data_IF_232832779545
#
_entry.id   IF_232832779545
#
_cell.length_a   1.000
_cell.length_b   1.000
_cell.length_c   1.000
_cell.angle_alpha   90.00
_cell.angle_beta   90.00
_cell.angle_gamma   90.00
#
_symmetry.space_group_name_H-M   'P 1'
#
loop_
_entity.id
_entity.type
_entity.pdbx_description
1 polymer ?
#
# COMPACT_ATOMS: atom_id res chain seq x y z
N UNK A 1 29.65 6.77 -13.69
CA UNK A 1 28.73 5.97 -12.45
C UNK A 1 28.28 6.09 -11.64
N UNK A 2 29.06 7.55 -10.85
CA UNK A 2 28.32 8.19 -9.45
C UNK A 2 26.77 8.68 -9.25
N UNK A 3 26.30 9.50 -10.15
CA UNK A 3 25.70 10.54 -10.41
C UNK A 3 24.39 10.24 -10.38
N UNK A 4 23.95 8.78 -11.15
CA UNK A 4 22.84 7.88 -11.39
C UNK A 4 22.38 7.09 -9.96
N UNK A 5 23.42 6.81 -9.28
CA UNK A 5 22.88 6.34 -7.91
C UNK A 5 22.04 7.53 -6.85
N UNK A 6 22.49 8.55 -7.00
CA UNK A 6 22.14 9.58 -5.86
C UNK A 6 20.95 9.84 -6.30
N UNK A 7 20.55 10.19 -7.86
CA UNK A 7 19.20 10.12 -7.78
C UNK A 7 18.25 9.17 -7.58
N UNK A 8 18.41 8.25 -7.55
CA UNK A 8 17.61 7.89 -7.42
C UNK A 8 17.55 6.89 -5.87
N UNK A 9 18.40 7.08 -4.99
CA UNK A 9 18.81 7.39 -4.12
C UNK A 9 17.73 8.30 -3.09
N UNK A 10 17.64 9.36 -3.26
CA UNK A 10 17.32 10.76 -3.20
C UNK A 10 15.80 10.91 -3.38
N UNK A 11 15.26 10.02 -4.77
CA UNK A 11 14.13 9.79 -5.07
C UNK A 11 13.48 8.76 -4.23
N UNK A 12 14.03 7.47 -3.84
CA UNK A 12 13.29 6.49 -2.61
C UNK A 12 13.06 7.42 -1.08
N UNK A 13 14.00 8.06 -0.85
CA UNK A 13 14.03 8.54 0.35
C UNK A 13 12.71 9.75 0.32
N UNK A 14 12.82 10.76 -0.90
CA UNK A 14 11.70 11.80 -0.83
C UNK A 14 10.26 10.42 -1.03
N UNK A 15 10.50 9.38 -1.57
CA UNK A 15 9.08 8.51 -1.87
C UNK A 15 8.69 8.25 -0.39
N UNK A 16 9.61 7.65 0.22
CA UNK A 16 9.36 6.83 1.98
C UNK A 16 8.76 8.31 2.88
N UNK A 17 9.74 9.65 2.49
CA UNK A 17 9.04 10.73 3.56
C UNK A 17 7.61 11.20 3.28
N UNK A 18 7.19 11.02 2.17
CA UNK A 18 6.32 11.24 1.30
C UNK A 18 5.25 10.28 2.13
N UNK A 19 5.53 8.95 1.90
CA UNK A 19 4.80 7.96 2.35
C UNK A 19 4.69 8.06 3.72
N UNK A 20 5.35 8.25 4.93
CA UNK A 20 5.40 8.25 6.30
C UNK A 20 4.12 9.57 6.71
N UNK A 21 4.66 10.91 5.68
CA UNK A 21 3.59 11.85 6.08
C UNK A 21 2.29 11.59 5.86
N UNK A 22 2.06 11.19 4.72
CA UNK A 22 0.46 10.34 4.63
C UNK A 22 0.02 9.37 5.45
N UNK A 23 0.84 9.14 6.27
CA UNK A 23 0.45 8.22 7.03
C UNK A 23 0.37 9.05 8.61
N UNK A 24 1.08 9.44 8.68
CA UNK A 24 1.00 10.36 10.40
C UNK A 24 -0.32 11.82 9.72
N UNK A 25 -0.92 12.14 8.28
CA UNK A 25 -1.73 12.91 8.29
C UNK A 25 -3.52 11.88 8.64
N UNK A 26 -3.40 10.70 8.69
CA UNK A 26 -4.47 9.95 8.84
C UNK A 26 -5.26 10.57 9.88
N UNK A 27 -7.10 10.66 9.66
CA UNK A 27 -7.76 10.94 11.11
C UNK A 27 -7.93 10.22 11.60
N UNK A 28 -7.38 10.63 13.13
CA UNK A 28 -7.47 10.08 14.10
C UNK A 28 -8.53 10.28 15.14
N UNK A 29 -9.67 9.70 16.17
CA UNK A 29 -10.49 10.75 16.93
C UNK A 29 -9.50 11.09 18.18
N UNK A 30 -10.34 12.31 18.54
CA UNK A 30 -9.21 13.14 19.51
C UNK A 30 -9.92 12.65 21.09
N UNK A 31 -9.51 13.24 21.91
CA UNK A 31 -10.01 12.72 23.18
C UNK A 31 -11.54 14.24 23.38
N UNK A 32 -11.35 15.14 22.33
CA UNK A 32 -12.44 15.96 22.24
C UNK A 32 -13.91 15.23 21.56
N UNK A 33 -13.62 14.49 21.38
CA UNK A 33 -14.52 13.69 20.17
C UNK A 33 -14.50 14.70 19.04
N UNK A 34 -13.33 15.52 18.76
CA UNK A 34 -13.19 16.20 17.49
C UNK A 34 -12.47 14.97 16.08
N UNK A 35 -12.50 15.33 15.44
CA UNK A 35 -11.41 14.41 14.07
C UNK A 35 -9.99 15.17 14.11
N UNK A 36 -9.19 14.87 14.36
CA UNK A 36 -8.04 15.27 14.43
C UNK A 36 -7.31 14.09 13.34
N UNK A 37 -5.29 14.27 13.76
CA UNK A 37 -4.61 13.46 13.05
C UNK A 37 -3.56 12.86 14.16
N UNK A 38 -2.75 11.67 13.53
CA UNK A 38 -1.88 11.37 14.37
C UNK A 38 -1.01 11.99 14.82
N UNK A 39 -0.08 13.14 13.58
CA UNK A 39 0.73 13.78 14.07
C UNK A 39 0.10 14.98 14.73
N UNK A 40 -1.41 15.40 14.91
CA UNK A 40 -1.36 16.19 15.56
C UNK A 40 -1.82 15.82 17.22
N UNK A 41 -1.73 14.35 17.41
CA UNK A 41 -1.58 13.88 18.29
C UNK A 41 -0.21 13.73 19.26
N UNK A 42 0.94 13.38 18.19
CA UNK A 42 1.80 12.80 18.35
C UNK A 42 2.87 14.55 18.87
N UNK A 43 1.98 15.47 18.10
CA UNK A 43 2.46 16.95 18.72
C UNK A 43 1.93 17.36 19.65
N UNK A 44 1.01 16.97 20.24
CA UNK A 44 0.49 17.80 21.08
C UNK A 44 0.36 16.65 22.28
N UNK A 45 0.49 15.68 22.93
CA UNK A 45 0.20 15.01 23.90
C UNK A 45 2.47 14.79 24.06
N UNK A 46 2.04 14.30 25.38
CA UNK A 46 3.87 13.43 25.68
C UNK A 46 3.34 12.11 26.23
N UNK A 47 4.02 10.90 26.04
CA UNK A 47 3.82 9.42 26.20
C UNK A 47 3.64 9.22 27.79
N UNK A 48 3.75 10.01 28.80
CA UNK A 48 3.07 9.98 30.27
C UNK A 48 1.73 10.54 29.72
N UNK A 49 0.95 11.52 29.01
CA UNK A 49 0.01 11.91 29.22
C UNK A 49 -0.68 10.98 28.56
N UNK A 50 -0.24 10.51 27.58
CA UNK A 50 -1.19 9.43 26.79
C UNK A 50 -1.21 8.34 26.83
N UNK A 51 -0.44 7.72 28.00
CA UNK A 51 -0.56 6.44 29.27
C UNK A 51 -1.69 6.68 30.01
N UNK A 52 -2.40 7.82 30.56
CA UNK A 52 -3.49 8.61 31.08
C UNK A 52 -5.02 8.30 30.36
N UNK A 53 -4.85 8.29 28.96
CA UNK A 53 -5.96 8.00 27.70
C UNK A 53 -6.26 6.62 27.99
N UNK A 54 -5.30 5.45 28.16
CA UNK A 54 -5.28 4.18 28.32
C UNK A 54 -5.54 3.51 26.61
N UNK A 55 -6.33 2.73 26.88
CA UNK A 55 -6.30 2.01 25.20
C UNK A 55 -6.63 2.92 23.99
N UNK A 56 -7.09 3.89 24.16
CA UNK A 56 -7.68 4.38 23.20
C UNK A 56 -6.74 5.55 22.79
N UNK A 57 -5.40 5.94 23.04
CA UNK A 57 -3.92 5.84 21.92
C UNK A 57 -2.90 5.15 22.57
N UNK A 58 -3.49 3.54 22.40
CA UNK A 58 -2.49 2.48 22.05
C UNK A 58 -1.99 2.33 20.62
N UNK A 59 -0.80 1.60 20.59
CA UNK A 59 -0.22 1.61 18.99
C UNK A 59 -1.15 0.70 18.09
N UNK A 60 -2.44 -0.56 19.37
CA UNK A 60 -2.96 -1.32 18.58
C UNK A 60 -4.16 -0.48 18.50
N UNK A 61 -4.64 0.61 18.88
CA UNK A 61 -5.92 2.03 17.97
C UNK A 61 -4.91 2.70 16.93
N UNK A 62 -4.04 2.79 16.92
CA UNK A 62 -3.00 3.60 15.63
C UNK A 62 -3.14 2.46 14.25
N UNK A 63 -3.07 0.97 15.12
CA UNK A 63 -2.77 -0.39 13.62
C UNK A 63 -4.28 -0.47 13.37
N UNK A 64 -4.95 0.50 14.12
CA UNK A 64 -6.97 0.31 13.56
C UNK A 64 -7.17 1.12 13.22
N UNK A 65 -6.37 2.41 12.87
CA UNK A 65 -6.71 3.51 12.94
C UNK A 65 -5.90 3.38 11.40
N UNK A 66 -5.09 2.89 10.89
CA UNK A 66 -4.27 2.93 10.03
C UNK A 66 -5.14 2.01 8.81
N UNK A 67 -6.11 1.41 9.35
CA UNK A 67 -7.09 0.73 8.56
C UNK A 67 -8.34 1.80 7.57
N UNK A 68 -8.54 3.11 8.14
CA UNK A 68 -9.11 4.17 7.86
C UNK A 68 -8.70 5.24 7.26
N UNK A 69 -7.52 4.55 6.53
CA UNK A 69 -6.47 5.53 5.80
C UNK A 69 -6.99 5.62 4.26
N UNK A 70 -8.09 6.51 4.17
CA UNK A 70 -8.14 7.51 2.37
C UNK A 70 -7.39 7.63 1.79
N UNK A 71 -6.48 8.28 2.11
CA UNK A 71 -5.62 8.98 1.47
C UNK A 71 -4.44 8.29 1.22
N UNK A 72 -4.28 7.47 2.17
CA UNK A 72 -2.74 6.09 2.28
C UNK A 72 -3.41 5.15 0.29
N UNK A 73 -4.53 4.80 0.31
CA UNK A 73 -5.17 4.14 -0.27
C UNK A 73 -5.31 4.71 -2.17
N UNK A 74 -5.29 6.06 -1.67
CA UNK A 74 -5.53 7.18 -2.95
C UNK A 74 -4.23 7.37 -3.64
N UNK A 75 -3.29 7.55 -2.92
CA UNK A 75 -1.45 7.81 -3.07
C UNK A 75 -0.83 7.08 -3.31
N UNK A 76 -0.92 5.38 -2.97
CA UNK A 76 -0.51 4.63 -2.78
C UNK A 76 0.16 4.33 -4.27
N UNK A 77 -0.80 3.92 -5.11
CA UNK A 77 -0.53 3.93 -6.63
C UNK A 77 0.82 4.97 -7.42
N UNK A 78 0.94 6.06 -6.96
CA UNK A 78 1.04 7.70 -7.36
C UNK A 78 2.50 7.16 -6.67
N UNK A 79 2.74 6.83 -5.49
CA UNK A 79 4.41 6.59 -4.58
C UNK A 79 4.99 5.55 -5.13
N UNK A 80 4.09 4.00 -5.71
CA UNK A 80 4.87 3.07 -5.64
C UNK A 80 5.34 3.10 -7.21
N UNK A 81 4.31 3.30 -7.97
CA UNK A 81 4.57 3.52 -9.51
C UNK A 81 4.81 4.62 -10.01
N UNK A 82 5.53 5.73 -9.60
CA UNK A 82 6.07 6.85 -10.12
C UNK A 82 7.45 6.61 -11.08
N UNK A 83 8.36 6.10 -9.85
CA UNK A 83 9.56 5.87 -10.39
C UNK A 83 9.87 4.85 -11.09
N UNK A 84 9.11 3.76 -11.39
CA UNK A 84 9.32 2.69 -12.01
C UNK A 84 8.85 2.76 -13.20
N UNK A 85 7.57 3.55 -13.46
CA UNK A 85 7.10 3.84 -15.11
C UNK A 85 8.35 4.81 -15.45
N UNK A 86 8.61 6.08 -14.99
CA UNK A 86 9.71 6.78 -15.59
C UNK A 86 10.74 5.88 -15.83
N UNK A 87 11.53 5.29 -15.05
CA UNK A 87 12.42 4.29 -15.62
C UNK A 87 12.21 3.59 -16.87
N UNK A 88 10.75 3.03 -16.85
CA UNK A 88 10.16 1.73 -18.35
C UNK A 88 10.07 2.97 -19.45
N UNK A 89 9.29 4.26 -19.17
CA UNK A 89 9.64 5.17 -20.16
C UNK A 89 10.80 5.37 -20.61
N UNK A 90 12.06 5.95 -20.34
CA UNK A 90 13.28 6.25 -20.57
C UNK A 90 13.97 4.72 -21.01
N UNK A 91 13.30 3.67 -20.59
CA UNK A 91 14.44 2.84 -21.66
C UNK A 91 13.95 2.28 -22.48
N UNK A 92 12.54 2.12 -22.32
CA UNK A 92 11.84 1.74 -23.73
C UNK A 92 10.98 2.23 -24.47
N UNK A 93 10.70 3.45 -24.71
CA UNK A 93 9.52 4.61 -24.95
C UNK A 93 10.70 5.77 -25.46
N UNK A 94 12.10 5.86 -25.30
CA UNK A 94 13.02 7.00 -25.45
C UNK A 94 13.50 6.54 -26.84
N UNK A 95 14.07 7.37 -28.00
CA UNK A 95 15.39 7.16 -28.86
C UNK A 95 16.57 6.10 -28.64
N UNK A 96 16.14 5.73 -27.75
CA UNK A 96 18.02 5.25 -27.06
C UNK A 96 17.91 3.48 -27.01
N UNK A 97 18.83 3.18 -27.40
CA UNK A 97 19.91 2.10 -27.39
C UNK A 97 19.50 0.89 -27.43
N UNK A 98 18.49 0.70 -26.54
CA UNK A 98 17.84 -0.69 -26.08
C UNK A 98 17.26 -1.73 -27.08
N UNK A 99 16.71 -1.18 -27.99
CA UNK A 99 15.75 -1.73 -29.33
C UNK A 99 17.06 -1.91 -30.61
N UNK A 100 18.35 -1.72 -30.09
CA UNK A 100 19.21 -2.06 -31.70
C UNK A 100 20.24 -2.66 -30.64
N UNK A 101 20.56 -4.01 -29.44
CA UNK A 101 21.38 -4.59 -29.10
C UNK A 101 20.77 -6.08 -29.07
N UNK A 102 21.89 -7.20 -29.12
CA UNK A 102 21.42 -8.20 -29.79
C UNK A 102 20.30 -9.16 -28.63
N UNK A 103 19.72 -10.18 -28.79
CA UNK A 103 18.62 -10.79 -28.54
C UNK A 103 18.69 -11.53 -26.98
N UNK A 104 19.56 -11.61 -26.68
CA UNK A 104 19.91 -11.79 -25.43
C UNK A 104 20.35 -10.59 -24.48
N UNK A 105 20.94 -9.42 -25.06
CA UNK A 105 21.21 -8.50 -24.35
C UNK A 105 19.82 -8.06 -23.69
N UNK A 106 18.89 -7.84 -24.99
CA UNK A 106 17.40 -7.84 -24.73
C UNK A 106 17.01 -8.27 -23.91
N UNK A 107 16.41 -9.53 -23.75
CA UNK A 107 16.33 -10.31 -22.73
C UNK A 107 16.77 -9.79 -21.17
N UNK A 108 17.83 -9.77 -21.19
CA UNK A 108 18.48 -9.30 -19.94
C UNK A 108 18.34 -7.80 -19.32
N UNK A 109 18.03 -7.15 -20.60
CA UNK A 109 17.93 -5.38 -19.67
C UNK A 109 16.11 -5.33 -19.87
N UNK A 110 15.55 -6.42 -20.33
CA UNK A 110 13.97 -6.39 -19.84
C UNK A 110 13.69 -7.38 -18.30
N UNK A 111 14.35 -8.09 -18.24
CA UNK A 111 14.82 -8.76 -16.96
C UNK A 111 15.43 -7.94 -15.51
N UNK A 112 16.21 -7.32 -16.44
CA UNK A 112 16.97 -6.44 -15.09
C UNK A 112 15.84 -4.81 -14.53
N UNK A 113 14.91 -4.18 -15.75
CA UNK A 113 14.19 -3.45 -15.53
C UNK A 113 13.15 -3.50 -14.84
N UNK A 114 12.45 -4.97 -14.49
CA UNK A 114 11.61 -5.45 -14.03
C UNK A 114 11.82 -5.96 -12.72
N UNK A 115 13.41 -6.06 -12.57
CA UNK A 115 13.66 -6.53 -11.01
C UNK A 115 14.07 -5.35 -10.29
N UNK A 116 14.25 -4.52 -11.04
CA UNK A 116 14.71 -2.60 -10.31
C UNK A 116 13.04 -2.47 -10.45
N UNK A 117 12.39 -2.59 -10.77
CA UNK A 117 10.68 -2.06 -10.54
C UNK A 117 10.49 -2.06 -9.57
N UNK A 118 10.44 -4.06 -9.04
CA UNK A 118 9.88 -4.27 -8.44
C UNK A 118 10.66 -4.17 -7.15
N UNK A 119 11.60 -3.69 -6.80
CA UNK A 119 12.73 -3.85 -5.99
C UNK A 119 12.80 -2.87 -5.52
N UNK A 120 12.10 -1.43 -6.24
CA UNK A 120 11.93 -0.02 -6.02
C UNK A 120 10.52 -0.16 -5.27
N UNK A 121 9.48 -0.48 -5.57
CA UNK A 121 8.65 -0.85 -4.48
C UNK A 121 8.40 -1.52 -3.39
N UNK A 122 8.85 -2.45 -3.45
CA UNK A 122 8.96 -3.14 -2.07
C UNK A 122 9.96 -2.59 -1.09
N UNK A 123 11.33 -2.17 -1.61
CA UNK A 123 11.89 -1.21 -0.71
C UNK A 123 11.16 0.09 -0.04
N UNK A 124 10.50 0.72 -0.50
CA UNK A 124 9.80 2.04 -0.64
C UNK A 124 8.56 1.94 0.48
N UNK A 125 7.76 0.49 0.00
CA UNK A 125 6.74 0.14 0.89
C UNK A 125 7.28 -0.23 2.17
N UNK A 126 8.38 -1.30 2.28
CA UNK A 126 8.54 -1.85 3.55
C UNK A 126 9.21 -0.67 4.36
N UNK A 127 10.25 0.05 3.82
CA UNK A 127 11.09 0.91 4.79
C UNK A 127 10.24 2.10 4.99
N UNK A 128 9.18 2.67 4.19
CA UNK A 128 8.19 3.89 4.79
C UNK A 128 6.80 3.34 6.19
N UNK A 129 6.88 1.82 6.18
CA UNK A 129 6.36 1.35 7.20
C UNK A 129 7.15 0.88 8.47
N UNK A 130 7.68 0.03 8.26
CA UNK A 130 8.72 -0.09 9.25
C UNK A 130 9.52 1.79 10.22
N UNK A 131 9.45 2.54 9.16
CA UNK A 131 9.64 3.86 9.60
C UNK A 131 8.61 4.37 10.45
N UNK A 132 7.23 4.51 9.65
CA UNK A 132 6.35 4.79 10.48
C UNK A 132 5.91 4.08 11.68
N UNK A 133 6.00 2.46 11.57
CA UNK A 133 6.14 1.95 13.11
C UNK A 133 6.86 2.78 14.12
N UNK A 134 8.14 2.36 13.82
CA UNK A 134 9.07 2.92 14.86
C UNK A 134 8.28 4.27 14.99
N UNK A 135 8.21 5.65 14.68
CA UNK A 135 7.87 6.59 14.66
C UNK A 135 6.46 6.65 16.05
N UNK A 136 5.59 5.32 15.40
CA UNK A 136 4.52 5.16 16.64
C UNK A 136 4.98 4.72 17.66
N UNK A 137 5.65 3.49 17.45
CA UNK A 137 6.22 2.98 18.67
C UNK A 137 6.94 3.54 19.96
N UNK A 138 7.63 4.88 19.61
CA UNK A 138 8.47 5.57 20.36
C UNK A 138 7.59 6.93 20.69
N UNK A 139 6.29 7.38 20.42
CA UNK A 139 5.61 7.92 21.17
C UNK A 139 4.43 7.45 21.97
N UNK A 140 3.44 6.17 21.44
CA UNK A 140 2.41 5.52 21.95
C UNK A 140 2.78 4.80 22.86
N UNK A 141 1.95 4.59 23.26
CA UNK A 141 2.09 3.19 24.52
C UNK A 141 1.80 1.85 24.10
N UNK A 142 1.98 0.49 24.42
CA UNK A 142 1.89 -0.79 23.85
C UNK A 142 1.36 -1.64 24.70
N UNK A 143 0.23 -1.03 25.23
CA UNK A 143 -1.01 -1.68 25.99
C UNK A 143 -1.76 -3.01 25.36
N UNK A 144 -1.76 -3.74 25.95
CA UNK A 144 -2.71 -5.34 25.54
C UNK A 144 -4.66 -4.88 25.93
N UNK A 145 -5.57 -4.91 25.22
CA UNK A 145 -6.98 -4.19 25.17
C UNK A 145 -7.48 -5.71 25.91
N UNK A 146 -7.09 -6.63 26.13
CA UNK A 146 -8.01 -8.14 27.10
C UNK A 146 -7.33 -8.18 28.19
N UNK A 147 -6.38 -7.46 28.97
CA UNK A 147 -6.15 -7.57 30.13
C UNK A 147 -5.36 -6.11 30.84
N UNK A 148 -5.11 -4.87 29.74
CA UNK A 148 -4.66 -3.67 30.82
C UNK A 148 -2.96 -3.69 30.72
N UNK A 149 -2.61 -4.92 30.49
CA UNK A 149 -0.72 -5.41 30.42
C UNK A 149 -0.84 -4.90 29.75
N UNK A 150 0.73 -4.47 29.84
CA UNK A 150 2.44 -4.24 28.49
C UNK A 150 1.88 -5.63 27.75
N UNK A 151 1.83 -5.69 26.73
CA UNK A 151 1.84 -6.40 26.04
C UNK A 151 3.02 -6.84 25.71
N UNK A 152 3.49 -7.92 25.63
CA UNK A 152 4.66 -8.61 24.79
C UNK A 152 5.80 -8.36 23.54
N UNK A 153 5.92 -7.49 23.00
CA UNK A 153 6.45 -6.75 21.69
C UNK A 153 6.51 -7.73 20.58
N UNK A 154 6.63 -9.03 20.62
CA UNK A 154 6.37 -10.16 20.04
C UNK A 154 4.95 -10.13 19.01
N UNK A 155 3.78 -9.48 19.87
CA UNK A 155 2.60 -9.44 19.10
C UNK A 155 2.26 -8.19 18.40
N UNK A 156 3.03 -7.63 18.57
CA UNK A 156 2.65 -6.13 17.53
C UNK A 156 4.10 -5.83 16.48
N UNK A 157 5.33 -7.13 16.44
CA UNK A 157 5.96 -7.69 15.35
C UNK A 157 4.84 -8.36 14.22
N UNK A 158 4.30 -9.19 15.14
CA UNK A 158 3.37 -10.25 14.07
C UNK A 158 2.55 -9.45 12.75
N UNK A 159 1.75 -8.65 13.93
CA UNK A 159 0.71 -7.62 13.45
C UNK A 159 1.65 -6.93 12.20
N UNK A 160 2.45 -5.95 12.43
CA UNK A 160 3.15 -5.34 11.76
C UNK A 160 3.72 -6.00 10.59
N UNK A 161 4.45 -7.16 11.02
CA UNK A 161 4.88 -8.28 9.37
C UNK A 161 3.64 -8.54 8.40
N UNK A 162 2.20 -8.79 9.20
CA UNK A 162 1.08 -8.96 7.98
C UNK A 162 0.70 -7.92 7.67
N UNK A 163 0.87 -6.66 7.90
CA UNK A 163 0.15 -5.39 7.08
C UNK A 163 1.19 -5.01 6.49
N UNK A 164 3.01 -4.82 6.49
CA UNK A 164 3.57 -4.66 5.82
C UNK A 164 3.04 -5.85 4.37
N UNK A 165 3.03 -7.27 4.31
CA UNK A 165 3.15 -7.87 3.58
C UNK A 165 1.68 -7.66 2.61
N UNK A 166 0.32 -7.61 3.42
CA UNK A 166 -0.83 -6.91 2.29
C UNK A 166 -0.11 -5.64 1.57
N UNK A 167 0.16 -4.90 2.17
CA UNK A 167 0.32 -3.09 1.45
C UNK A 167 1.39 -3.82 0.56
N UNK A 168 2.55 -4.75 0.63
CA UNK A 168 3.37 -5.00 -0.17
C UNK A 168 2.78 -5.63 -1.76
N UNK A 169 1.63 -6.40 -1.25
CA UNK A 169 0.87 -7.42 -2.25
C UNK A 169 0.00 -6.91 -3.10
N UNK A 170 -0.79 -5.55 -2.50
CA UNK A 170 -0.90 -4.68 -2.82
C UNK A 170 -0.48 -3.61 -4.13
N UNK A 171 0.62 -3.24 -3.67
CA UNK A 171 1.51 -2.06 -3.84
C UNK A 171 1.83 -2.84 -5.74
N UNK A 172 2.51 -4.13 -5.25
CA UNK A 172 2.81 -5.03 -6.60
C UNK A 172 2.06 -5.03 -7.70
N UNK A 173 0.64 -5.33 -7.16
CA UNK A 173 -0.28 -5.39 -8.12
C UNK A 173 -0.93 -4.03 -8.88
N UNK A 174 -0.50 -2.90 -8.10
CA UNK A 174 -0.77 -1.46 -8.61
C UNK A 174 0.34 -1.19 -9.31
N UNK A 175 1.18 -1.49 -9.19
CA UNK A 175 2.57 -1.37 -9.81
C UNK A 175 2.36 -2.36 -11.25
N UNK A 176 2.00 -3.41 -10.92
CA UNK A 176 1.47 -4.62 -12.61
C UNK A 176 0.70 -3.45 -13.30
N UNK A 177 -0.41 -3.18 -12.93
CA UNK A 177 -1.69 -2.88 -13.58
C UNK A 177 -0.96 -1.07 -14.31
N UNK A 178 -0.29 -0.48 -13.46
CA UNK A 178 1.15 0.66 -13.92
C UNK A 178 1.29 0.59 -14.93
N UNK A 179 1.92 -0.62 -15.31
CA UNK A 179 3.20 -1.32 -15.80
C UNK A 179 2.12 -1.81 -17.42
N UNK A 180 1.08 -2.12 -16.96
CA UNK A 180 0.47 -2.56 -18.40
C UNK A 180 -0.68 -1.54 -19.19
N UNK A 181 -0.60 -0.26 -18.09
CA UNK A 181 -1.17 0.21 -19.09
C UNK A 181 -0.12 1.42 -19.95
N UNK A 182 1.11 1.60 -18.88
CA UNK A 182 1.87 2.25 -19.45
C UNK A 182 2.23 1.46 -20.89
N UNK A 183 2.33 0.42 -20.96
CA UNK A 183 2.43 -0.19 -21.93
C UNK A 183 1.37 -0.26 -23.49
N UNK A 184 -0.09 -0.09 -22.94
CA UNK A 184 -1.36 0.01 -24.09
C UNK A 184 -0.90 1.65 -24.27
N UNK A 185 -0.64 2.83 -23.20
CA UNK A 185 -1.34 4.06 -23.87
C UNK A 185 0.67 4.37 -24.11
N UNK A 186 1.65 4.40 -23.64
CA UNK A 186 2.66 4.89 -23.93
C UNK A 186 2.85 6.31 -22.98
N UNK A 187 1.85 6.07 -22.58
CA UNK A 187 1.69 7.61 -21.62
C UNK A 187 1.92 7.51 -19.95
N UNK A 188 2.87 8.16 -19.52
CA UNK A 188 2.97 8.22 -18.26
C UNK A 188 2.12 8.64 -17.35
N UNK A 189 1.56 9.75 -17.80
CA UNK A 189 0.58 10.73 -16.73
C UNK A 189 -0.68 9.52 -16.28
N UNK A 190 -0.91 9.23 -17.72
CA UNK A 190 -2.27 7.98 -17.15
C UNK A 190 -2.35 6.54 -17.18
N UNK A 191 -0.71 6.33 -17.10
CA UNK A 191 -0.40 5.03 -16.48
C UNK A 191 -0.15 5.03 -14.80
N UNK A 192 -0.51 6.02 -14.37
CA UNK A 192 0.00 6.44 -12.86
C UNK A 192 -1.61 7.31 -12.35
N UNK A 193 -2.26 7.40 -12.88
CA UNK A 193 -3.31 8.34 -12.67
C UNK A 193 -4.86 7.13 -12.96
N UNK A 194 -5.05 5.84 -13.87
CA UNK A 194 -5.89 5.65 -13.89
C UNK A 194 -6.00 4.41 -12.68
N UNK A 195 -4.93 3.79 -12.26
CA UNK A 195 -5.03 3.07 -11.26
C UNK A 195 -5.93 3.79 -10.45
N UNK A 196 -4.61 5.20 -9.39
CA UNK A 196 -5.03 6.49 -8.92
C UNK A 196 -7.08 6.19 -8.62
N UNK A 197 -7.60 6.83 -9.93
CA UNK A 197 -8.66 6.73 -10.43
C UNK A 197 -9.72 5.48 -9.80
N UNK A 198 -9.26 4.49 -10.09
CA UNK A 198 -9.42 3.01 -9.62
C UNK A 198 -10.29 2.87 -8.46
N UNK A 199 -8.93 2.90 -7.53
CA UNK A 199 -9.09 2.88 -6.00
C UNK A 199 -9.65 3.76 -5.57
N UNK A 200 -9.44 5.11 -6.03
CA UNK A 200 -10.54 6.42 -5.43
C UNK A 200 -12.05 6.08 -5.69
N UNK A 201 -12.65 5.54 -6.86
CA UNK A 201 -13.88 5.59 -7.21
C UNK A 201 -14.31 3.97 -6.35
N UNK A 202 -13.64 2.87 -6.56
CA UNK A 202 -13.98 1.75 -5.51
C UNK A 202 -13.87 2.30 -3.82
N UNK A 203 -13.00 3.14 -3.69
CA UNK A 203 -13.33 3.47 -2.51
C UNK A 203 -14.88 4.85 -2.29
N UNK A 204 -15.03 5.48 -2.97
CA UNK A 204 -16.40 6.24 -2.96
C UNK A 204 -17.40 5.35 -3.49
N UNK A 205 -17.32 4.73 -4.15
CA UNK A 205 -19.14 3.57 -3.97
C UNK A 205 -18.63 2.63 -3.01
N UNK A 206 -17.91 1.91 -2.05
CA UNK A 206 -18.06 1.76 -1.43
C UNK A 206 -18.67 2.27 0.26
N UNK A 207 -18.69 3.53 0.13
CA UNK A 207 -18.64 4.35 1.01
C UNK A 207 -20.03 4.78 0.76
N UNK A 208 -20.36 5.20 -0.51
CA UNK A 208 -22.18 5.03 -0.53
C UNK A 208 -22.83 3.43 -0.95
N UNK A 209 -22.25 2.74 -0.74
CA UNK A 209 -22.86 1.10 -0.44
C UNK A 209 -23.22 1.31 1.00
N UNK A 210 -21.62 1.73 1.60
CA UNK A 210 -22.10 0.99 3.56
C UNK A 210 -23.24 1.91 3.92
N UNK A 211 -23.49 3.47 3.64
CA UNK A 211 -24.60 4.82 3.89
C UNK A 211 -25.85 3.85 3.31
N UNK A 212 -25.72 3.22 1.87
CA UNK A 212 -26.79 2.98 1.93
C UNK A 212 -27.43 1.52 2.33
N UNK A 213 -27.00 0.60 2.53
CA UNK A 213 -26.82 -0.46 3.53
C UNK A 213 -27.37 -0.20 4.70
N UNK A 214 -26.78 0.48 5.83
CA UNK A 214 -27.08 0.49 7.06
C UNK A 214 -28.31 1.24 7.29
N UNK A 215 -28.78 1.97 5.87
CA UNK A 215 -30.32 2.83 5.85
C UNK A 215 -31.37 1.81 5.26
N UNK A 216 -31.02 1.03 5.43
CA UNK A 216 -32.11 0.15 4.45
C UNK A 216 -31.71 -1.04 5.66
N UNK A 217 -31.16 -1.72 6.04
CA UNK A 217 -31.18 -2.93 7.01
C UNK A 217 -30.55 -2.68 8.15
N UNK A 218 -30.53 -2.04 8.98
CA UNK A 218 -30.13 -1.30 9.91
C UNK A 218 -28.50 -1.74 10.44
N UNK A 219 -28.06 -2.25 11.80
CA UNK A 219 -26.99 -2.57 11.94
C UNK A 219 -26.18 -3.90 11.83
N UNK A 220 -27.50 -4.47 11.37
CA UNK A 220 -27.00 -6.04 10.83
C UNK A 220 -27.11 -6.15 9.66
N UNK A 221 -24.98 -6.54 9.43
CA UNK A 221 -25.25 -6.77 7.99
C UNK A 221 -25.34 -8.11 7.26
N UNK A 222 -26.06 -8.38 6.22
CA UNK A 222 -26.43 -9.83 5.67
C UNK A 222 -24.76 -9.93 4.41
N UNK A 223 -24.30 -10.60 5.00
CA UNK A 223 -23.29 -11.27 4.42
C UNK A 223 -22.50 -11.38 2.94
N UNK A 224 -23.86 -11.48 2.08
CA UNK A 224 -23.86 -11.61 0.58
C UNK A 224 -23.43 -10.17 -0.42
N UNK A 225 -23.62 -9.04 0.37
CA UNK A 225 -23.16 -7.78 -0.03
C UNK A 225 -21.64 -7.01 0.02
N UNK A 226 -20.99 -8.10 0.94
CA UNK A 226 -19.56 -7.99 0.72
C UNK A 226 -18.49 -8.53 -0.14
N UNK A 227 -19.22 -9.04 -1.07
CA UNK A 227 -18.43 -9.51 -2.04
C UNK A 227 -17.74 -9.09 -3.34
N UNK A 228 -18.63 -7.85 -3.21
CA UNK A 228 -17.98 -6.31 -4.24
C UNK A 228 -16.68 -5.39 -3.99
N UNK A 229 -16.70 -5.59 -2.75
CA UNK A 229 -15.63 -4.87 -1.67
C UNK A 229 -14.33 -5.43 -1.95
N UNK A 230 -13.87 -6.99 -2.26
CA UNK A 230 -12.92 -7.59 -2.37
C UNK A 230 -12.30 -7.32 -3.52
N UNK A 231 -12.98 -6.61 -4.57
CA UNK A 231 -12.42 -6.39 -5.33
C UNK A 231 -12.23 -4.67 -5.30
N UNK A 232 -11.84 -4.45 -4.53
CA UNK A 232 -10.88 -2.74 -4.61
C UNK A 232 -9.66 -3.08 -3.67
N UNK A 233 -8.31 -2.77 -4.49
CA UNK A 233 -7.28 -3.15 -3.92
C UNK A 233 -6.77 -2.45 -2.16
N UNK A 234 -7.60 -1.40 -2.44
CA UNK A 234 -8.05 -0.75 -0.85
C UNK A 234 -8.29 -1.38 0.30
N UNK A 235 -9.00 -2.50 0.38
CA UNK A 235 -9.10 -3.49 1.64
C UNK A 235 -8.74 -4.34 1.47
N UNK A 236 -8.12 -4.92 0.57
CA UNK A 236 -7.45 -6.13 0.92
C UNK A 236 -6.10 -5.66 1.59
N UNK A 237 -5.41 -4.47 1.48
CA UNK A 237 -4.85 -3.75 2.26
C UNK A 237 -5.02 -4.23 3.71
N UNK A 238 -6.17 -3.48 4.23
CA UNK A 238 -6.84 -4.25 5.62
C UNK A 238 -7.12 -5.43 6.00
N UNK A 239 -7.17 -6.35 4.89
CA UNK A 239 -8.01 -8.19 5.58
C UNK A 239 -7.30 -8.35 7.15
N UNK A 240 -7.74 -8.88 8.14
CA UNK A 240 -7.46 -9.54 9.59
C UNK A 240 -8.45 -9.87 9.66
N UNK A 241 -8.19 -10.52 10.83
CA UNK A 241 -9.38 -11.32 11.68
C UNK A 241 -10.82 -10.94 11.32
N UNK A 242 -11.22 -9.44 11.96
CA UNK A 242 -12.16 -8.43 11.22
C UNK A 242 -12.81 -9.01 9.90
N UNK A 243 -12.08 -9.30 9.09
CA UNK A 243 -12.29 -9.55 7.90
C UNK A 243 -12.51 -10.55 7.32
N UNK A 244 -11.69 -12.12 7.90
CA UNK A 244 -11.94 -12.90 8.23
C UNK A 244 -13.48 -13.38 9.07
N UNK A 245 -14.22 -12.58 9.89
CA UNK A 245 -15.10 -12.27 10.27
C UNK A 245 -16.69 -12.23 9.41
N UNK A 246 -15.28 -10.75 8.69
CA UNK A 246 -17.11 -10.34 8.23
C UNK A 246 -17.10 -10.61 6.76
N UNK A 247 -16.15 -11.20 5.92
CA UNK A 247 -16.50 -11.85 4.67
C UNK A 247 -16.21 -13.67 4.45
N UNK A 248 -16.16 -14.04 5.81
CA UNK A 248 -16.11 -15.26 5.89
C UNK A 248 -14.74 -16.28 5.35
N UNK A 249 -13.64 -15.03 4.71
CA UNK A 249 -12.61 -15.71 3.76
C UNK A 249 -11.44 -15.84 4.72
N UNK A 250 -10.91 -16.73 4.75
CA UNK A 250 -9.29 -17.02 5.58
C UNK A 250 -8.12 -16.03 4.97
N UNK A 251 -8.10 -15.61 5.91
CA UNK A 251 -6.96 -14.05 5.75
C UNK A 251 -5.75 -15.09 4.59
N UNK A 252 -5.26 -16.09 5.28
CA UNK A 252 -4.42 -16.74 4.61
C UNK A 252 -4.88 -16.92 3.29
N UNK A 253 -6.16 -17.72 2.93
CA UNK A 253 -6.35 -17.75 1.69
C UNK A 253 -6.05 -16.80 0.59
N UNK A 254 -6.53 -15.60 1.19
CA UNK A 254 -6.51 -14.35 0.63
C UNK A 254 -5.44 -13.85 0.28
N UNK A 255 -4.13 -13.92 0.80
CA UNK A 255 -2.91 -13.63 0.92
C UNK A 255 -2.07 -14.67 -0.11
N UNK A 256 -2.36 -15.83 -0.10
CA UNK A 256 -2.09 -17.00 -1.17
C UNK A 256 -2.78 -16.74 -2.83
N UNK A 257 -4.03 -16.30 -2.33
CA UNK A 257 -4.52 -15.53 -4.33
C UNK A 257 -3.66 -14.75 -4.62
N UNK A 258 -3.47 -13.74 -3.38
CA UNK A 258 -3.05 -12.37 -4.05
C UNK A 258 -1.76 -12.65 -4.42
N UNK A 259 -1.00 -13.43 -3.85
CA UNK A 259 0.33 -13.59 -3.84
C UNK A 259 0.45 -14.42 -5.40
N UNK A 260 -0.17 -14.84 -5.76
CA UNK A 260 -0.06 -15.86 -7.08
C UNK A 260 -0.78 -15.03 -8.48
N UNK A 261 -2.04 -14.16 -7.90
CA UNK A 261 -1.92 -12.98 -9.20
C UNK A 261 -0.72 -12.26 -9.78
N UNK A 262 -0.10 -11.82 -8.41
CA UNK A 262 0.97 -10.93 -8.51
C UNK A 262 1.83 -11.30 -9.38
N UNK A 263 2.48 -13.30 -9.21
CA UNK A 263 3.77 -13.53 -9.37
C UNK A 263 3.15 -13.90 -11.03
N UNK A 264 1.84 -13.86 -11.35
CA UNK A 264 1.14 -14.46 -12.85
C UNK A 264 1.41 -13.18 -13.90
N UNK A 265 0.84 -11.99 -13.12
CA UNK A 265 0.84 -10.83 -13.88
C UNK A 265 2.42 -10.02 -13.84
N UNK A 266 3.65 -10.38 -12.75
CA UNK A 266 5.05 -10.23 -13.02
C UNK A 266 5.67 -10.99 -14.38
N UNK A 267 5.37 -12.56 -14.17
CA UNK A 267 5.34 -13.29 -15.21
C UNK A 267 4.87 -13.16 -16.33
N UNK A 268 3.90 -12.41 -16.46
CA UNK A 268 2.74 -11.98 -17.98
C UNK A 268 3.70 -11.06 -18.63
N UNK A 269 4.26 -9.88 -17.85
CA UNK A 269 4.86 -8.72 -17.99
C UNK A 269 6.08 -8.89 -18.88
N UNK A 270 7.04 -10.03 -17.85
CA UNK A 270 8.04 -10.17 -18.51
C UNK A 270 8.17 -10.98 -19.65
N UNK A 271 7.41 -11.71 -19.96
CA UNK A 271 7.21 -12.68 -21.22
C UNK A 271 6.52 -11.74 -22.04
N UNK A 272 6.14 -10.59 -22.01
CA UNK A 272 5.24 -9.77 -23.02
C UNK A 272 6.34 -8.38 -23.61
N UNK A 273 7.22 -8.11 -22.35
CA UNK A 273 8.32 -6.93 -22.92
C UNK A 273 9.14 -7.99 -23.70
N UNK A 274 9.41 -9.33 -23.31
CA UNK A 274 10.38 -10.13 -24.55
C UNK A 274 9.55 -10.15 -25.92
N UNK A 275 8.16 -10.42 -25.87
CA UNK A 275 7.30 -10.51 -27.44
C UNK A 275 7.20 -9.08 -28.06
N UNK A 276 7.14 -8.73 -27.34
CA UNK A 276 6.82 -6.87 -27.85
C UNK A 276 8.38 -6.37 -28.68
N UNK A 277 9.45 -7.03 -28.52
CA UNK A 277 10.51 -6.72 -28.99
C UNK A 277 10.84 -7.97 -30.25
N UNK A 278 9.77 -8.80 -30.38
CA UNK A 278 10.00 -9.71 -31.31
C UNK A 278 8.66 -9.14 -32.82
N UNK A 279 8.48 -7.81 -32.50
CA UNK A 279 7.24 -7.34 -33.44
C UNK A 279 8.90 -6.41 -34.55
#
# INVERSE_FOLDING_TARGET
MKKINIEKTLMILISIAAYVVLCLFSPMEMPSGDKGTIMAVLCKYNKSELIGYGDFYSVGTILDSFRDMQWYVVLLPVIVSLYPIILMKEKFFSNSYYYRVTREGRKYYSGKTLVEAVGYTTAVNNLSLILFFIIICMKFPCIDILEGKEMSGSIYIVHMAKICLMTTLVSLLLLCISLVIMNISGDVFFAITLPMLICYIGYKVLNIHMIYIRKIYGMDFPNRVLRVEILNPAYLINADLAFENTFGVNVAVLYCALLIVVLAMIYAIYRWMNRKVYG
#
